data_IF_737396614127
#
_entry.id   IF_737396614127
#
_cell.length_a   1.000
_cell.length_b   1.000
_cell.length_c   1.000
_cell.angle_alpha   90.00
_cell.angle_beta   90.00
_cell.angle_gamma   90.00
#
_symmetry.space_group_name_H-M   'P 1'
#
loop_
_entity.id
_entity.type
_entity.pdbx_description
1 polymer ?
#
# COMPACT_ATOMS: atom_id res chain seq x y z
N UNK A 1 -9.53 -52.13 60.15
CA UNK A 1 -9.72 -51.04 60.21
C UNK A 1 -9.15 -50.76 58.78
N UNK A 2 -9.95 -50.23 58.19
CA UNK A 2 -10.35 -49.82 56.52
C UNK A 2 -10.13 -48.67 56.13
N UNK A 3 -8.65 -48.60 55.19
CA UNK A 3 -8.37 -47.56 55.43
C UNK A 3 -8.61 -47.00 53.49
N UNK A 4 -9.40 -46.24 53.24
CA UNK A 4 -9.13 -45.45 51.82
C UNK A 4 -8.43 -44.07 51.18
N UNK A 5 -7.47 -44.60 50.34
CA UNK A 5 -6.95 -43.36 49.51
C UNK A 5 -7.57 -43.17 48.99
N UNK A 6 -7.91 -41.56 49.32
CA UNK A 6 -8.97 -40.18 48.50
C UNK A 6 -7.45 -39.91 47.32
N UNK A 7 -7.67 -40.42 46.78
CA UNK A 7 -7.09 -39.73 44.96
C UNK A 7 -7.78 -38.57 44.37
N UNK A 8 -7.37 -37.37 45.22
CA UNK A 8 -7.41 -36.25 44.50
C UNK A 8 -6.79 -36.04 43.34
N UNK A 9 -7.70 -35.97 41.63
CA UNK A 9 -6.81 -35.50 40.68
C UNK A 9 -6.69 -33.99 40.41
N UNK A 10 -5.61 -33.90 40.36
CA UNK A 10 -5.64 -32.24 39.63
C UNK A 10 -5.86 -31.97 38.39
N UNK A 11 -7.22 -31.63 38.07
CA UNK A 11 -7.15 -31.51 37.23
C UNK A 11 -6.45 -29.48 36.69
N UNK A 12 -5.85 -29.74 35.27
CA UNK A 12 -5.10 -29.32 34.45
C UNK A 12 -6.09 -27.80 34.32
N UNK A 13 -5.11 -26.63 34.89
CA UNK A 13 -5.61 -25.46 34.19
C UNK A 13 -5.57 -25.37 32.69
N UNK A 14 -5.59 -25.99 31.83
CA UNK A 14 -5.46 -25.39 30.45
C UNK A 14 -6.60 -26.62 29.97
N UNK A 15 -7.61 -27.52 30.67
CA UNK A 15 -8.36 -28.41 30.08
C UNK A 15 -9.58 -27.27 30.93
N UNK A 16 -9.55 -26.97 31.76
CA UNK A 16 -10.40 -25.75 32.44
C UNK A 16 -10.82 -24.81 31.68
N UNK A 17 -9.74 -24.29 31.20
CA UNK A 17 -9.89 -22.97 29.88
C UNK A 17 -10.50 -23.44 28.81
N UNK A 18 -9.96 -24.63 28.49
CA UNK A 18 -10.59 -25.26 26.75
C UNK A 18 -12.32 -25.32 27.43
N UNK A 19 -12.88 -26.09 28.11
CA UNK A 19 -14.22 -25.81 28.47
C UNK A 19 -14.69 -24.94 28.67
N UNK A 20 -14.24 -23.84 29.11
CA UNK A 20 -14.74 -22.53 29.38
C UNK A 20 -15.20 -22.08 27.86
N UNK A 21 -14.62 -22.22 27.23
CA UNK A 21 -13.83 -21.72 25.64
C UNK A 21 -15.15 -22.57 24.64
N UNK A 22 -15.35 -23.35 25.25
CA UNK A 22 -16.38 -24.44 24.50
C UNK A 22 -17.92 -23.82 24.76
N UNK A 23 -18.04 -23.51 26.33
CA UNK A 23 -19.44 -23.25 26.52
C UNK A 23 -20.02 -21.98 25.68
N UNK A 24 -18.83 -20.94 26.19
CA UNK A 24 -18.92 -19.89 25.24
C UNK A 24 -19.42 -19.84 23.83
N UNK A 25 -18.73 -20.73 22.76
CA UNK A 25 -19.39 -20.70 21.79
C UNK A 25 -20.87 -21.32 21.88
N UNK A 26 -21.09 -22.71 22.29
CA UNK A 26 -22.72 -23.21 22.75
C UNK A 26 -23.94 -21.99 23.11
N UNK A 27 -23.29 -20.96 23.60
CA UNK A 27 -24.01 -19.98 24.43
C UNK A 27 -24.18 -18.72 23.28
N UNK A 28 -23.51 -18.48 22.74
CA UNK A 28 -23.40 -17.50 20.85
C UNK A 28 -24.23 -18.19 20.35
N UNK A 29 -24.64 -19.44 19.50
CA UNK A 29 -24.99 -19.89 18.49
C UNK A 29 -26.90 -20.30 19.57
N UNK A 30 -26.77 -20.36 20.40
CA UNK A 30 -28.52 -20.72 21.26
C UNK A 30 -29.31 -19.04 20.98
N UNK A 31 -28.29 -18.13 20.98
CA UNK A 31 -28.43 -16.73 21.09
C UNK A 31 -28.90 -15.99 19.67
N UNK A 32 -28.63 -16.45 18.36
CA UNK A 32 -28.86 -16.02 17.42
C UNK A 32 -30.63 -16.50 16.61
N UNK A 33 -31.27 -17.05 16.73
CA UNK A 33 -32.53 -17.83 16.19
C UNK A 33 -33.55 -17.03 16.85
N UNK A 34 -33.47 -16.18 17.84
CA UNK A 34 -34.75 -15.07 18.69
C UNK A 34 -34.82 -13.87 17.91
N UNK A 35 -34.11 -13.71 16.98
CA UNK A 35 -34.42 -12.68 16.61
C UNK A 35 -34.99 -12.53 14.84
N UNK A 36 -35.83 -13.34 14.55
CA UNK A 36 -36.68 -12.62 13.47
C UNK A 36 -37.89 -13.44 13.38
N UNK A 37 -38.98 -12.56 14.23
CA UNK A 37 -40.76 -12.97 13.64
C UNK A 37 -41.39 -12.24 14.69
N UNK A 38 -41.41 -10.70 13.83
CA UNK A 38 -43.27 -10.21 14.32
C UNK A 38 -43.46 -9.36 12.92
N UNK A 39 -44.86 -9.52 12.64
CA UNK A 39 -46.00 -8.99 12.02
C UNK A 39 -45.87 -8.97 10.33
N UNK A 40 -46.75 -10.25 10.07
CA UNK A 40 -47.89 -9.89 9.28
C UNK A 40 -48.94 -11.43 8.91
N UNK A 41 -50.08 -10.79 9.51
CA UNK A 41 -51.58 -12.16 9.55
C UNK A 41 -51.80 -11.73 7.58
N UNK A 42 -52.46 -12.43 6.88
CA UNK A 42 -53.35 -13.68 7.35
C UNK A 42 -54.00 -14.46 6.04
N UNK A 43 -54.60 -15.58 6.30
CA UNK A 43 -55.15 -16.16 5.42
C UNK A 43 -54.81 -17.73 4.94
N UNK A 44 -54.87 -18.81 5.63
CA UNK A 44 -56.10 -19.55 5.94
C UNK A 44 -56.01 -21.05 5.15
N UNK A 45 -56.67 -22.11 5.49
CA UNK A 45 -57.29 -23.28 4.37
C UNK A 45 -55.92 -24.48 4.32
N UNK A 46 -56.29 -25.42 5.44
CA UNK A 46 -56.69 -26.75 5.04
C UNK A 46 -56.13 -27.40 4.25
N UNK A 47 -56.06 -28.64 5.05
CA UNK A 47 -55.48 -29.61 4.02
C UNK A 47 -54.48 -30.62 4.42
N UNK A 48 -55.09 -32.01 5.16
CA UNK A 48 -54.64 -33.79 5.36
C UNK A 48 -53.31 -34.08 4.57
N UNK A 49 -52.48 -35.09 4.70
CA UNK A 49 -52.70 -36.33 4.75
C UNK A 49 -51.43 -36.73 5.34
N UNK A 50 -51.69 -37.60 6.35
CA UNK A 50 -50.48 -38.86 7.09
C UNK A 50 -50.29 -39.39 5.67
N UNK A 51 -49.34 -40.17 5.48
CA UNK A 51 -48.90 -41.56 5.69
C UNK A 51 -47.64 -41.92 4.48
N UNK A 52 -46.64 -42.36 5.00
CA UNK A 52 -45.56 -43.98 4.38
C UNK A 52 -44.91 -43.86 3.16
N UNK A 53 -43.75 -43.69 3.23
CA UNK A 53 -42.81 -44.69 2.73
C UNK A 53 -41.48 -44.93 3.00
N UNK A 54 -41.30 -46.17 3.23
CA UNK A 54 -39.49 -46.38 3.64
C UNK A 54 -38.87 -46.85 2.55
N UNK A 55 -37.60 -46.99 2.69
CA UNK A 55 -36.74 -47.72 1.62
C UNK A 55 -36.69 -47.78 -0.30
N UNK A 56 -36.04 -46.56 -0.07
CA UNK A 56 -35.51 -46.87 -1.95
C UNK A 56 -34.16 -45.72 -1.98
N UNK A 57 -32.65 -45.67 -1.55
CA UNK A 57 -31.73 -44.77 -1.32
C UNK A 57 -30.72 -45.70 -1.66
N UNK A 58 -29.93 -46.91 -0.67
CA UNK A 58 -28.74 -46.89 -0.56
C UNK A 58 -27.96 -47.69 -1.89
N UNK A 59 -29.01 -47.80 -3.16
CA UNK A 59 -28.30 -48.33 -4.42
C UNK A 59 -27.86 -47.12 -5.29
N UNK A 60 -28.18 -45.85 -5.25
CA UNK A 60 -28.03 -44.64 -5.85
C UNK A 60 -26.77 -44.30 -5.36
N UNK A 61 -25.91 -44.55 -4.16
CA UNK A 61 -24.78 -44.06 -3.89
C UNK A 61 -23.18 -44.63 -4.09
N UNK A 62 -23.65 -46.31 -4.66
CA UNK A 62 -22.48 -46.89 -5.33
C UNK A 62 -21.96 -46.44 -6.78
N UNK A 63 -22.70 -46.03 -7.49
CA UNK A 63 -22.52 -45.55 -8.98
C UNK A 63 -21.81 -44.20 -8.83
N UNK A 64 -22.47 -43.34 -8.08
CA UNK A 64 -21.58 -41.94 -8.10
C UNK A 64 -19.97 -41.55 -7.38
N UNK A 65 -19.93 -43.20 -6.78
CA UNK A 65 -18.68 -43.45 -6.08
C UNK A 65 -17.67 -43.74 -7.39
N UNK A 66 -17.87 -44.67 -8.52
CA UNK A 66 -16.98 -44.70 -9.28
C UNK A 66 -17.01 -43.71 -10.68
N UNK A 67 -17.52 -42.84 -10.80
CA UNK A 67 -17.23 -41.84 -11.69
C UNK A 67 -16.56 -40.74 -11.03
N UNK A 68 -16.58 -40.52 -9.79
CA UNK A 68 -15.49 -39.85 -9.35
C UNK A 68 -13.97 -40.21 -8.91
N UNK A 69 -13.64 -41.33 -9.43
CA UNK A 69 -12.35 -42.15 -9.34
C UNK A 69 -11.60 -41.78 -10.51
N UNK A 70 -12.48 -41.73 -11.90
CA UNK A 70 -11.53 -41.18 -13.26
C UNK A 70 -11.14 -40.13 -13.47
N UNK A 71 -11.65 -39.25 -12.10
CA UNK A 71 -11.17 -37.68 -12.37
C UNK A 71 -9.88 -37.60 -12.08
N UNK A 72 -9.43 -38.59 -10.96
CA UNK A 72 -8.38 -37.73 -10.59
C UNK A 72 -6.78 -38.74 -11.27
N UNK A 73 -6.68 -38.67 -12.37
CA UNK A 73 -5.79 -39.18 -12.72
C UNK A 73 -4.62 -38.36 -13.80
N UNK A 74 -5.48 -37.90 -14.15
CA UNK A 74 -5.53 -36.99 -15.80
C UNK A 74 -4.44 -35.70 -15.39
N UNK A 75 -4.38 -34.92 -14.08
CA UNK A 75 -3.77 -33.99 -13.41
C UNK A 75 -2.29 -33.61 -12.76
N UNK A 76 -1.88 -34.93 -13.18
CA UNK A 76 -0.22 -35.18 -12.84
C UNK A 76 0.47 -35.00 -13.53
N UNK A 77 0.51 -34.82 -14.70
CA UNK A 77 1.06 -34.95 -16.21
C UNK A 77 1.81 -33.40 -16.52
N UNK A 78 1.21 -32.66 -16.16
CA UNK A 78 1.36 -30.88 -16.36
C UNK A 78 2.15 -30.22 -15.78
N UNK A 79 2.88 -31.42 -14.07
CA UNK A 79 3.80 -30.40 -13.74
C UNK A 79 5.25 -31.08 -13.20
N UNK A 80 5.44 -31.98 -14.56
CA UNK A 80 7.03 -32.27 -14.50
C UNK A 80 7.60 -31.99 -15.67
N UNK A 81 7.29 -31.10 -16.78
CA UNK A 81 7.76 -30.02 -17.44
C UNK A 81 7.92 -28.73 -17.32
N UNK A 82 7.73 -28.95 -15.52
CA UNK A 82 8.55 -27.27 -14.98
C UNK A 82 10.05 -27.67 -15.00
N UNK A 83 10.53 -26.81 -16.74
CA UNK A 83 11.51 -26.38 -17.07
C UNK A 83 11.96 -26.03 -15.63
N UNK A 84 13.54 -26.33 -15.64
CA UNK A 84 14.77 -25.99 -14.47
C UNK A 84 15.33 -24.61 -14.93
N UNK A 85 13.82 -23.81 -14.72
CA UNK A 85 14.09 -22.28 -15.33
C UNK A 85 15.49 -21.62 -14.09
N UNK A 86 15.80 -21.13 -14.66
CA UNK A 86 17.26 -20.49 -13.95
C UNK A 86 16.43 -19.47 -13.25
N UNK A 87 15.88 -19.04 -12.18
CA UNK A 87 15.09 -17.92 -11.52
C UNK A 87 16.27 -16.60 -11.55
N UNK A 88 15.94 -15.58 -11.90
CA UNK A 88 17.36 -14.59 -11.97
C UNK A 88 17.65 -14.15 -10.34
N UNK A 89 18.41 -14.26 -10.10
CA UNK A 89 18.87 -13.57 -8.67
C UNK A 89 18.06 -12.17 -8.33
N UNK A 90 16.90 -12.18 -6.90
CA UNK A 90 16.89 -11.31 -6.34
C UNK A 90 16.76 -9.89 -7.27
N UNK A 91 18.23 -9.71 -6.69
CA UNK A 91 19.01 -8.13 -6.87
C UNK A 91 19.10 -7.94 -8.51
N UNK A 92 19.62 -9.17 -9.60
CA UNK A 92 19.27 -8.72 -10.53
C UNK A 92 18.04 -7.96 -11.45
N UNK A 93 16.90 -8.64 -10.83
CA UNK A 93 15.27 -8.26 -11.13
C UNK A 93 15.56 -6.73 -10.36
N UNK A 94 15.92 -6.73 -9.51
CA UNK A 94 15.86 -5.20 -8.98
C UNK A 94 16.89 -4.39 -10.04
N UNK A 95 17.82 -4.73 -10.40
CA UNK A 95 18.98 -4.01 -11.11
C UNK A 95 18.63 -3.58 -12.20
N UNK A 96 17.73 -4.95 -12.94
CA UNK A 96 17.26 -4.57 -14.79
C UNK A 96 15.98 -3.73 -14.31
N UNK A 97 15.20 -3.98 -13.29
CA UNK A 97 13.97 -2.92 -13.15
C UNK A 97 14.11 -1.39 -13.15
N UNK A 98 15.37 -1.11 -12.20
CA UNK A 98 16.14 0.23 -12.57
C UNK A 98 16.98 0.88 -13.41
N UNK A 99 17.18 -0.34 -14.46
CA UNK A 99 18.01 0.52 -15.66
C UNK A 99 16.92 0.90 -16.65
N UNK A 100 15.85 -0.36 -16.68
CA UNK A 100 14.83 -0.14 -17.35
C UNK A 100 14.02 0.89 -17.12
N UNK A 101 13.99 1.53 -16.07
CA UNK A 101 13.66 2.81 -15.64
C UNK A 101 13.93 3.92 -16.19
N UNK A 102 15.53 3.99 -15.95
CA UNK A 102 16.42 5.02 -15.99
C UNK A 102 16.35 5.13 -17.64
N UNK A 103 16.08 4.37 -17.98
CA UNK A 103 16.11 4.12 -19.76
C UNK A 103 14.82 4.97 -20.46
N UNK A 104 13.70 4.51 -19.82
CA UNK A 104 12.60 5.43 -19.60
C UNK A 104 12.93 6.88 -19.81
N UNK A 105 13.49 7.34 -18.37
CA UNK A 105 14.25 8.31 -18.26
C UNK A 105 15.12 9.54 -18.89
N UNK A 106 16.02 8.79 -19.81
CA UNK A 106 16.52 9.34 -20.79
C UNK A 106 15.91 9.32 -21.87
N UNK A 107 14.89 8.55 -22.44
CA UNK A 107 14.20 8.31 -23.77
C UNK A 107 13.18 9.38 -23.55
N UNK A 108 12.70 10.28 -22.52
CA UNK A 108 11.65 11.23 -22.58
C UNK A 108 12.29 12.70 -22.54
N UNK A 109 13.70 12.34 -21.56
CA UNK A 109 14.28 13.70 -21.63
C UNK A 109 14.97 13.55 -22.98
N UNK A 110 15.65 12.95 -23.81
CA UNK A 110 15.88 12.23 -24.98
C UNK A 110 14.89 13.33 -26.06
N UNK A 111 13.88 12.74 -25.75
CA UNK A 111 13.47 13.19 -26.82
C UNK A 111 12.71 14.34 -27.11
N UNK A 112 12.19 15.27 -25.40
CA UNK A 112 12.03 16.80 -25.03
C UNK A 112 13.45 17.29 -25.67
N UNK A 113 14.11 17.19 -25.26
CA UNK A 113 15.79 17.84 -25.94
C UNK A 113 15.44 18.32 -27.71
N UNK A 114 15.41 16.63 -28.31
CA UNK A 114 15.25 16.86 -29.38
C UNK A 114 14.49 17.79 -30.25
N UNK A 115 12.90 17.59 -29.66
CA UNK A 115 11.70 18.52 -30.17
C UNK A 115 12.31 19.82 -29.52
N UNK A 116 12.98 20.37 -28.85
CA UNK A 116 13.12 21.58 -27.82
C UNK A 116 12.15 21.82 -26.96
N UNK A 117 11.45 21.07 -26.70
CA UNK A 117 10.50 21.11 -25.45
C UNK A 117 10.94 21.00 -23.91
N UNK A 118 12.31 20.88 -23.69
CA UNK A 118 12.75 20.44 -22.48
C UNK A 118 12.55 21.96 -21.50
N UNK A 119 12.22 22.79 -22.02
CA UNK A 119 12.37 24.71 -21.30
C UNK A 119 11.02 24.32 -20.76
N UNK A 120 10.10 23.74 -21.71
CA UNK A 120 8.49 23.65 -21.31
C UNK A 120 7.94 22.83 -20.47
N UNK A 121 8.97 21.69 -19.94
CA UNK A 121 9.02 20.41 -18.81
C UNK A 121 9.84 21.00 -17.92
N UNK A 122 10.37 21.82 -17.98
CA UNK A 122 11.24 22.55 -16.74
C UNK A 122 10.63 23.61 -16.13
N UNK A 123 9.34 24.43 -16.84
CA UNK A 123 9.32 25.81 -16.72
C UNK A 123 7.86 25.90 -17.53
N UNK A 124 6.97 25.61 -17.76
CA UNK A 124 5.55 25.25 -18.11
C UNK A 124 4.65 23.94 -17.10
N UNK A 125 4.24 24.51 -16.03
CA UNK A 125 3.35 23.28 -15.00
C UNK A 125 2.56 22.95 -15.82
N UNK A 126 1.74 23.47 -16.94
CA UNK A 126 0.84 22.14 -17.69
C UNK A 126 1.51 20.83 -17.91
N UNK A 127 3.00 21.59 -18.74
CA UNK A 127 3.39 20.41 -19.47
C UNK A 127 4.44 19.57 -18.51
N UNK A 128 4.94 20.04 -17.42
CA UNK A 128 5.38 19.42 -15.75
C UNK A 128 4.14 17.76 -15.36
N UNK A 129 3.28 18.48 -15.69
CA UNK A 129 1.75 17.71 -15.41
C UNK A 129 1.83 16.65 -16.27
N UNK A 130 1.55 17.00 -17.74
CA UNK A 130 1.25 16.04 -18.67
C UNK A 130 2.20 15.12 -18.75
N UNK A 131 3.80 15.55 -18.69
CA UNK A 131 4.29 14.49 -18.29
C UNK A 131 4.90 13.85 -17.35
N UNK A 132 4.55 14.23 -16.10
CA UNK A 132 3.86 13.28 -14.74
C UNK A 132 3.42 12.29 -15.02
N UNK A 133 2.19 12.69 -15.84
CA UNK A 133 1.18 11.52 -16.22
C UNK A 133 1.41 10.46 -17.31
N UNK A 134 2.15 11.16 -18.28
CA UNK A 134 2.77 10.34 -19.75
C UNK A 134 3.84 9.46 -18.81
N UNK A 135 4.88 9.96 -18.74
CA UNK A 135 5.98 9.50 -17.75
C UNK A 135 5.44 8.47 -16.44
N UNK A 136 4.79 8.69 -15.66
CA UNK A 136 4.33 7.94 -15.03
C UNK A 136 3.88 6.43 -15.34
N UNK A 137 2.62 6.51 -16.58
CA UNK A 137 1.80 5.73 -17.02
C UNK A 137 2.87 4.86 -17.45
N UNK A 138 3.98 5.01 -18.46
CA UNK A 138 5.14 3.90 -19.38
C UNK A 138 5.93 3.40 -18.01
N UNK A 139 6.39 4.10 -17.13
CA UNK A 139 7.70 3.42 -15.85
C UNK A 139 6.40 2.26 -15.34
N UNK A 140 5.18 2.65 -14.76
CA UNK A 140 4.36 1.68 -14.10
C UNK A 140 4.26 0.71 -15.51
N UNK A 141 4.02 0.05 -16.87
CA UNK A 141 3.72 -0.33 -17.33
C UNK A 141 4.60 -1.30 -17.46
N UNK A 142 6.48 -0.54 -17.65
CA UNK A 142 7.35 -1.15 -17.66
C UNK A 142 7.61 -2.08 -16.78
N UNK A 143 7.04 -1.42 -15.32
CA UNK A 143 7.21 -2.62 -13.80
C UNK A 143 6.31 -3.25 -14.21
N UNK A 144 5.14 -3.01 -14.30
CA UNK A 144 4.10 -4.17 -14.52
C UNK A 144 4.71 -5.76 -15.15
N UNK A 145 5.02 -5.36 -16.32
CA UNK A 145 5.32 -5.77 -17.36
C UNK A 145 6.86 -7.07 -17.18
N UNK A 146 7.91 -6.06 -16.24
CA UNK A 146 8.73 -7.03 -15.47
C UNK A 146 8.11 -8.03 -14.49
N UNK A 147 7.64 -7.46 -13.32
CA UNK A 147 6.46 -7.76 -12.41
C UNK A 147 6.25 -9.35 -13.21
N UNK A 148 4.92 -9.41 -14.33
CA UNK A 148 4.65 -10.42 -15.00
C UNK A 148 5.41 -11.00 -15.92
N UNK A 149 7.13 -10.96 -16.63
CA UNK A 149 7.72 -11.72 -17.14
C UNK A 149 8.41 -12.09 -16.23
N UNK A 150 8.98 -11.30 -15.27
CA UNK A 150 10.26 -12.37 -14.21
C UNK A 150 9.98 -12.52 -13.50
N UNK A 151 8.56 -12.42 -12.91
CA UNK A 151 7.86 -13.40 -11.18
C UNK A 151 6.83 -14.05 -11.70
N UNK A 152 5.93 -13.77 -12.73
CA UNK A 152 4.96 -14.63 -13.12
C UNK A 152 3.86 -14.13 -12.56
N UNK A 153 3.99 -12.80 -11.53
CA UNK A 153 2.86 -12.38 -10.83
C UNK A 153 2.32 -11.39 -11.64
N UNK A 154 0.88 -11.44 -10.81
CA UNK A 154 -0.23 -10.20 -11.78
C UNK A 154 0.31 -8.78 -11.01
N UNK A 155 -0.12 -7.79 -11.34
CA UNK A 155 0.36 -6.94 -10.71
C UNK A 155 -0.62 -5.85 -9.92
N UNK A 156 -2.00 -6.88 -9.63
CA UNK A 156 -2.23 -7.20 -8.00
C UNK A 156 -1.79 -7.33 -7.08
N UNK A 157 -0.74 -7.92 -7.13
CA UNK A 157 0.05 -8.84 -6.16
C UNK A 157 1.03 -7.70 -5.40
N UNK A 158 1.11 -6.87 -6.44
CA UNK A 158 2.01 -5.39 -5.46
C UNK A 158 0.89 -4.99 -4.52
N UNK A 159 -0.39 -5.03 -3.93
CA UNK A 159 -0.45 -4.47 -2.91
C UNK A 159 -1.80 -3.60 -3.35
N UNK A 160 -2.25 -3.39 -3.70
CA UNK A 160 -3.75 -2.52 -4.74
C UNK A 160 -4.47 -2.67 -3.71
N UNK A 161 -5.17 -1.50 -2.60
CA UNK A 161 -6.41 -2.22 -1.92
C UNK A 161 -6.65 -0.69 -1.44
N UNK A 162 -7.79 -0.62 -0.82
CA UNK A 162 -8.48 1.08 -0.32
C UNK A 162 -10.16 0.58 0.72
N UNK A 163 -9.79 1.07 1.76
CA UNK A 163 -10.90 0.83 2.42
C UNK A 163 -10.41 2.47 3.27
N UNK A 164 -12.12 1.92 4.40
CA UNK A 164 -12.73 3.74 5.01
C UNK A 164 -11.31 3.95 5.59
N UNK A 165 -10.65 3.26 6.02
CA UNK A 165 -9.29 3.62 7.30
C UNK A 165 -8.75 4.30 6.33
N UNK A 166 -8.17 3.71 5.48
CA UNK A 166 -7.26 4.27 4.42
C UNK A 166 -7.62 5.83 4.05
N UNK A 167 -8.65 5.72 3.73
CA UNK A 167 -9.44 7.28 3.24
C UNK A 167 -9.31 7.98 4.33
N UNK A 168 -9.71 7.78 5.54
CA UNK A 168 -9.30 8.76 7.11
C UNK A 168 -7.70 9.15 7.32
N UNK A 169 -7.32 8.03 6.69
CA UNK A 169 -5.84 8.46 7.19
C UNK A 169 -5.12 9.39 5.93
N UNK A 170 -5.55 9.66 4.60
CA UNK A 170 -5.35 10.60 3.55
C UNK A 170 -6.06 11.80 3.90
N UNK A 171 -7.13 12.06 4.39
CA UNK A 171 -8.07 12.56 4.58
C UNK A 171 -7.14 13.90 5.96
N UNK A 172 -6.72 12.99 7.13
CA UNK A 172 -5.35 12.98 8.05
C UNK A 172 -4.07 13.76 7.35
N UNK A 173 -3.53 13.58 6.46
CA UNK A 173 -2.52 13.39 5.65
C UNK A 173 -2.55 14.52 5.09
N UNK A 174 -3.37 14.93 4.41
CA UNK A 174 -3.62 16.18 3.68
C UNK A 174 -3.54 17.36 5.01
N UNK A 175 -4.51 17.00 5.81
CA UNK A 175 -4.37 18.47 7.05
C UNK A 175 -3.52 18.28 7.71
N UNK A 176 -2.30 17.77 7.97
CA UNK A 176 -1.30 17.68 8.40
C UNK A 176 -0.50 18.52 7.92
N UNK A 177 -0.40 17.93 6.54
CA UNK A 177 0.75 17.90 5.57
C UNK A 177 0.28 20.09 5.28
N UNK A 178 -0.82 20.22 4.88
CA UNK A 178 -1.33 21.62 5.02
C UNK A 178 -1.05 22.25 6.01
N UNK A 179 -1.11 22.19 7.24
CA UNK A 179 -0.99 22.57 8.12
C UNK A 179 0.43 22.90 8.49
N UNK A 180 1.43 21.85 8.31
CA UNK A 180 2.29 21.91 8.78
C UNK A 180 3.74 23.05 7.67
N UNK A 181 2.96 22.65 6.03
CA UNK A 181 3.05 23.64 5.34
C UNK A 181 3.09 25.33 5.88
N UNK A 182 1.53 25.67 5.83
CA UNK A 182 1.31 26.70 6.53
C UNK A 182 2.37 27.30 7.82
N UNK A 183 1.97 26.74 8.92
CA UNK A 183 2.93 26.64 9.94
C UNK A 183 4.07 26.96 9.40
N UNK A 184 5.08 26.76 8.49
CA UNK A 184 6.25 26.39 7.81
C UNK A 184 6.79 28.14 7.53
N UNK A 185 5.58 27.89 6.62
CA UNK A 185 5.78 29.13 5.69
C UNK A 185 5.35 30.58 6.81
N UNK A 186 4.53 30.61 7.60
CA UNK A 186 4.60 31.68 8.44
C UNK A 186 5.66 31.72 9.44
N UNK A 187 6.76 30.72 9.50
CA UNK A 187 7.80 30.60 10.26
C UNK A 187 9.07 30.95 9.48
N UNK A 188 9.47 30.69 8.30
CA UNK A 188 10.18 31.43 7.09
C UNK A 188 9.54 33.15 7.43
N UNK A 189 8.53 33.45 7.03
CA UNK A 189 8.67 34.86 7.02
C UNK A 189 8.84 35.28 8.12
N UNK A 190 8.92 35.02 9.41
CA UNK A 190 9.12 35.37 10.38
C UNK A 190 10.21 35.57 11.26
N UNK A 191 11.36 34.46 10.81
CA UNK A 191 12.79 34.41 11.31
C UNK A 191 14.24 33.94 10.10
N UNK A 192 13.43 34.67 8.86
CA UNK A 192 14.60 34.46 7.85
C UNK A 192 14.57 35.66 6.75
N UNK A 193 15.17 35.92 5.83
CA UNK A 193 14.92 36.79 5.17
C UNK A 193 13.81 36.67 3.54
N UNK A 194 13.39 35.34 4.03
CA UNK A 194 12.42 35.33 2.82
C UNK A 194 11.24 35.59 3.33
N UNK A 195 10.76 36.51 2.05
CA UNK A 195 9.16 37.46 2.13
C UNK A 195 8.49 36.23 2.01
N UNK A 196 7.00 36.05 2.34
CA UNK A 196 6.07 35.22 1.90
C UNK A 196 4.92 35.98 1.44
N UNK A 197 4.31 36.35 0.12
CA UNK A 197 3.22 36.73 -0.25
C UNK A 197 2.26 35.59 -0.33
N UNK A 198 0.99 36.08 -0.33
CA UNK A 198 -0.09 35.23 -0.62
C UNK A 198 -0.60 35.47 -1.96
N UNK A 199 -0.36 34.65 -2.98
CA UNK A 199 -1.15 34.71 -4.42
C UNK A 199 -3.07 35.12 -4.69
N UNK A 200 -3.72 35.69 -3.76
CA UNK A 200 -5.00 35.65 -4.00
C UNK A 200 -5.31 35.80 -4.90
N UNK A 201 -5.12 36.67 -6.34
CA UNK A 201 -5.47 36.43 -7.76
C UNK A 201 -5.84 35.22 -8.41
N UNK A 202 -4.68 34.33 -8.23
CA UNK A 202 -4.85 32.72 -8.15
C UNK A 202 -6.36 32.31 -8.29
N UNK A 203 -6.91 32.44 -6.90
CA UNK A 203 -7.72 31.60 -6.70
C UNK A 203 -9.14 32.54 -7.05
N UNK A 204 -9.39 33.51 -8.01
CA UNK A 204 -10.33 33.81 -8.96
C UNK A 204 -10.20 33.65 -10.06
N UNK A 205 -8.96 32.81 -10.59
CA UNK A 205 -8.80 32.09 -11.71
C UNK A 205 -9.07 30.94 -12.41
N UNK A 206 -9.87 30.64 -13.41
CA UNK A 206 -10.53 29.28 -13.64
C UNK A 206 -9.25 28.80 -13.95
N UNK A 207 -8.45 28.72 -14.34
CA UNK A 207 -7.17 28.16 -15.11
C UNK A 207 -6.14 27.60 -13.85
N UNK A 208 -6.47 28.35 -12.44
CA UNK A 208 -5.81 27.69 -11.32
C UNK A 208 -6.64 26.45 -11.01
N UNK A 209 -7.60 26.55 -10.86
CA UNK A 209 -8.11 25.44 -10.62
C UNK A 209 -8.42 24.05 -11.50
N UNK A 210 -8.71 24.27 -13.29
CA UNK A 210 -7.76 22.90 -14.06
C UNK A 210 -6.32 22.60 -13.92
N UNK A 211 -5.11 23.69 -13.49
CA UNK A 211 -4.24 23.35 -13.03
C UNK A 211 -3.94 22.88 -12.02
N UNK A 212 -4.53 23.07 -11.03
CA UNK A 212 -4.93 22.15 -9.18
C UNK A 212 -5.53 20.75 -9.47
N UNK A 213 -6.29 20.59 -10.58
CA UNK A 213 -6.97 19.46 -11.25
C UNK A 213 -5.96 18.48 -11.38
N UNK A 214 -5.14 19.12 -12.45
CA UNK A 214 -4.13 18.59 -13.52
C UNK A 214 -2.90 17.75 -12.63
N UNK A 215 -2.63 18.68 -11.60
CA UNK A 215 -1.74 18.52 -10.93
C UNK A 215 -2.20 17.71 -9.14
N UNK A 216 -3.05 17.55 -9.19
CA UNK A 216 -3.59 16.31 -8.83
C UNK A 216 -3.34 14.73 -9.27
N UNK A 217 -3.61 14.70 -10.62
CA UNK A 217 -3.59 13.95 -11.28
C UNK A 217 -1.88 13.60 -11.57
N UNK A 218 -1.29 14.76 -11.87
CA UNK A 218 -0.09 14.73 -12.32
C UNK A 218 1.32 14.14 -10.90
N UNK A 219 0.72 14.39 -9.94
CA UNK A 219 1.54 13.90 -8.60
C UNK A 219 0.92 12.75 -8.21
N UNK A 220 0.01 12.67 -8.95
CA UNK A 220 -0.51 11.02 -8.18
C UNK A 220 -0.07 10.25 -9.06
N UNK A 221 -0.04 10.12 -10.08
CA UNK A 221 0.89 9.68 -11.44
C UNK A 221 2.48 9.63 -11.02
N UNK A 222 3.16 10.73 -10.54
CA UNK A 222 4.39 10.44 -10.47
C UNK A 222 4.51 9.76 -9.41
N UNK A 223 3.73 9.98 -8.10
CA UNK A 223 3.65 9.33 -6.90
C UNK A 223 3.92 7.40 -7.07
N UNK A 224 3.02 6.85 -8.13
CA UNK A 224 2.48 5.47 -8.51
C UNK A 224 3.64 5.14 -8.91
N UNK A 225 3.67 5.87 -9.95
CA UNK A 225 5.36 5.31 -10.95
C UNK A 225 6.51 5.10 -10.21
N UNK A 226 6.93 5.93 -8.58
CA UNK A 226 8.07 5.65 -7.89
C UNK A 226 7.41 4.52 -6.69
N UNK A 227 6.18 4.69 -6.10
CA UNK A 227 5.58 3.35 -5.43
C UNK A 227 5.85 2.04 -5.75
N UNK A 228 5.00 1.78 -7.21
CA UNK A 228 5.08 0.96 -7.62
C UNK A 228 6.47 0.18 -8.24
N UNK A 229 7.53 0.74 -7.99
CA UNK A 229 8.88 0.39 -8.22
C UNK A 229 9.63 0.09 -7.28
N UNK A 230 9.62 0.99 -6.17
CA UNK A 230 9.94 0.60 -4.80
C UNK A 230 8.80 0.36 -3.78
N UNK A 231 7.69 0.61 -3.19
CA UNK A 231 6.89 -0.54 -2.71
C UNK A 231 6.53 -1.70 -3.09
N UNK A 232 6.13 -1.22 -4.39
CA UNK A 232 5.63 -2.90 -4.91
C UNK A 232 6.68 -3.86 -5.25
N UNK A 233 7.24 -3.42 -6.15
CA UNK A 233 8.98 -4.54 -6.89
C UNK A 233 9.78 -4.61 -6.19
N UNK A 234 9.96 -3.46 -5.31
CA UNK A 234 11.38 -3.52 -4.73
C UNK A 234 11.47 -4.41 -3.61
N UNK A 235 10.93 -3.63 -2.63
CA UNK A 235 10.52 -4.38 -1.56
C UNK A 235 9.86 -6.11 -1.78
N UNK A 236 9.33 -6.21 -2.64
CA UNK A 236 8.61 -7.52 -2.83
C UNK A 236 10.09 -8.30 -2.88
N UNK A 237 10.84 -7.89 -3.64
CA UNK A 237 12.23 -8.50 -4.28
C UNK A 237 13.07 -8.50 -3.22
N UNK A 238 13.19 -7.67 -1.92
CA UNK A 238 14.13 -7.55 -0.87
C UNK A 238 12.95 -8.31 0.22
N UNK A 239 11.86 -9.37 0.03
CA UNK A 239 11.06 -9.52 1.07
C UNK A 239 11.87 -10.71 2.11
N UNK A 240 13.43 -11.31 1.91
CA UNK A 240 13.98 -12.31 2.44
C UNK A 240 14.86 -11.66 3.21
N UNK A 241 14.78 -10.16 3.22
CA UNK A 241 15.60 -9.19 4.36
C UNK A 241 15.16 -9.38 5.79
N UNK A 242 13.85 -9.19 5.85
CA UNK A 242 13.31 -9.22 6.97
C UNK A 242 12.77 -7.75 6.60
N UNK A 243 11.97 -7.07 7.19
CA UNK A 243 10.92 -5.92 7.02
C UNK A 243 11.87 -4.77 7.40
N UNK A 244 13.30 -4.68 8.42
CA UNK A 244 13.72 -3.71 8.28
C UNK A 244 14.82 -3.92 7.00
N UNK A 245 15.71 -4.58 6.92
CA UNK A 245 16.03 -5.23 5.27
C UNK A 245 15.61 -4.58 3.86
N UNK A 246 14.03 -4.68 3.96
CA UNK A 246 13.23 -4.06 2.71
C UNK A 246 12.89 -2.73 2.92
N UNK A 247 13.06 -2.11 3.87
CA UNK A 247 12.80 -0.62 4.54
C UNK A 247 14.20 0.00 4.20
N UNK A 248 15.35 -0.55 4.68
CA UNK A 248 16.38 0.16 4.74
C UNK A 248 16.98 -0.15 2.87
N UNK A 249 16.69 -0.96 2.01
CA UNK A 249 17.40 -1.34 1.05
C UNK A 249 16.34 -0.37 -0.12
N UNK A 250 14.94 -0.51 -0.05
CA UNK A 250 14.26 -0.05 -0.81
C UNK A 250 14.39 1.42 -0.69
N UNK A 251 14.70 2.04 0.55
CA UNK A 251 14.65 3.76 0.94
C UNK A 251 16.15 3.93 0.31
N UNK A 252 17.31 3.39 0.20
CA UNK A 252 18.37 3.53 -0.39
C UNK A 252 18.26 3.81 -1.86
N UNK A 253 17.39 2.68 -2.04
CA UNK A 253 17.64 3.02 -3.90
C UNK A 253 16.71 3.68 -4.22
N UNK A 254 15.41 3.80 -3.62
CA UNK A 254 14.53 5.47 -3.83
C UNK A 254 15.53 6.84 -3.46
N UNK A 255 16.43 6.64 -2.85
CA UNK A 255 17.20 7.73 -2.78
C UNK A 255 18.15 8.06 -4.19
N UNK A 256 18.96 7.00 -4.62
CA UNK A 256 20.06 6.72 -5.79
C UNK A 256 19.02 7.03 -7.19
N UNK A 257 18.03 6.52 -6.86
CA UNK A 257 17.17 6.96 -8.34
C UNK A 257 17.03 8.34 -8.65
N UNK A 258 16.83 9.38 -7.64
CA UNK A 258 17.10 10.64 -7.98
C UNK A 258 17.88 11.28 -7.83
N UNK A 259 19.02 10.63 -8.31
CA UNK A 259 20.37 11.63 -8.11
C UNK A 259 20.45 12.43 -9.35
N UNK A 260 19.87 11.77 -10.55
CA UNK A 260 19.69 12.18 -11.85
C UNK A 260 19.09 14.15 -11.80
N UNK A 261 18.68 13.94 -10.93
CA UNK A 261 17.75 15.32 -10.14
C UNK A 261 18.50 16.07 -10.02
N UNK A 262 20.21 16.01 -9.52
CA UNK A 262 20.65 16.41 -9.08
C UNK A 262 21.89 16.40 -7.59
N UNK A 263 22.43 15.89 -7.53
CA UNK A 263 23.19 15.73 -6.19
C UNK A 263 23.35 16.83 -4.72
N UNK A 264 22.49 17.00 -4.52
CA UNK A 264 22.56 17.63 -2.95
C UNK A 264 22.24 16.90 -1.52
N UNK A 265 22.63 16.85 -0.51
CA UNK A 265 22.88 16.13 0.41
C UNK A 265 21.57 16.42 1.62
N UNK A 266 20.73 17.19 1.18
CA UNK A 266 19.64 17.84 1.70
C UNK A 266 18.54 17.04 1.13
N UNK A 267 18.68 16.88 -0.12
CA UNK A 267 17.54 16.24 -0.90
C UNK A 267 17.84 14.74 -0.61
N UNK A 268 18.77 14.28 -0.61
CA UNK A 268 19.58 13.07 -0.82
C UNK A 268 18.62 12.62 0.79
N UNK A 269 19.28 13.24 1.50
CA UNK A 269 18.20 12.79 3.10
C UNK A 269 17.27 13.03 3.11
N UNK A 270 16.29 14.25 2.35
CA UNK A 270 14.45 13.99 2.44
C UNK A 270 14.25 13.11 1.29
N UNK A 271 15.11 12.08 0.44
CA UNK A 271 14.49 11.34 -0.23
C UNK A 271 14.53 9.76 0.17
N UNK A 272 16.00 9.98 0.95
CA UNK A 272 16.44 8.46 1.91
C UNK A 272 14.21 8.35 3.24
N UNK A 273 14.57 9.85 4.28
CA UNK A 273 13.43 9.68 4.82
C UNK A 273 12.03 9.50 4.25
N UNK A 274 12.22 9.47 2.93
CA UNK A 274 10.60 9.87 1.93
C UNK A 274 10.27 8.00 2.17
N UNK A 275 11.85 7.54 1.35
CA UNK A 275 11.60 6.05 1.46
C UNK A 275 11.78 5.25 2.55
N UNK A 276 11.82 5.75 3.55
CA UNK A 276 11.56 5.07 5.06
C UNK A 276 10.12 5.67 5.63
N UNK A 277 9.39 6.55 5.50
CA UNK A 277 8.22 6.63 5.29
C UNK A 277 7.05 6.31 5.19
N UNK A 278 7.49 6.09 3.43
CA UNK A 278 6.58 5.29 2.58
C UNK A 278 6.70 3.82 2.68
N UNK A 279 7.71 3.34 2.59
CA UNK A 279 8.32 1.84 2.84
C UNK A 279 7.08 1.59 4.13
N UNK A 280 6.87 2.60 5.19
CA UNK A 280 6.25 2.15 6.26
C UNK A 280 4.95 2.08 6.71
N UNK A 281 4.57 3.21 5.78
CA UNK A 281 3.07 3.56 5.37
C UNK A 281 2.29 1.95 4.56
N UNK A 282 3.36 1.76 3.36
CA UNK A 282 2.82 0.41 2.59
C UNK A 282 2.91 -0.69 3.73
N UNK A 283 4.32 -0.87 4.26
CA UNK A 283 3.98 -2.19 5.27
C UNK A 283 2.58 -2.01 6.40
N UNK A 284 2.15 -1.06 6.89
CA UNK A 284 1.40 -1.03 8.10
C UNK A 284 0.11 -0.94 7.46
N UNK A 285 -0.24 -0.51 6.42
CA UNK A 285 -1.75 -0.22 6.02
C UNK A 285 -1.82 -1.43 4.73
N UNK A 286 -0.54 -2.05 4.28
CA UNK A 286 -0.48 -3.16 3.25
C UNK A 286 -1.43 -2.68 1.84
N UNK A 287 -1.07 -1.44 1.65
CA UNK A 287 -2.15 -1.06 0.47
C UNK A 287 -1.01 -0.06 -0.37
N UNK A 288 -0.38 -0.01 -1.73
CA UNK A 288 0.38 0.61 -2.49
C UNK A 288 -0.84 1.62 -3.05
N UNK A 289 -1.76 1.63 -2.89
CA UNK A 289 -2.84 2.84 -3.07
C UNK A 289 -2.54 4.12 -1.97
N UNK A 290 -2.61 3.77 -0.27
CA UNK A 290 -2.59 5.00 0.28
C UNK A 290 -0.96 5.21 0.76
N UNK A 291 0.15 3.85 0.20
CA UNK A 291 1.52 4.95 -0.01
C UNK A 291 1.37 6.12 -0.94
N UNK A 292 1.06 6.01 -2.08
CA UNK A 292 0.81 6.53 -3.48
C UNK A 292 0.04 7.61 -3.18
N UNK A 293 -1.00 7.80 -2.27
CA UNK A 293 -1.67 8.95 -1.81
C UNK A 293 -1.21 9.86 -1.06
N UNK A 294 -0.46 8.98 -0.47
CA UNK A 294 0.40 9.95 1.00
C UNK A 294 1.72 10.92 0.26
N UNK A 295 2.17 10.01 -0.54
CA UNK A 295 3.71 10.80 -0.98
C UNK A 295 2.54 11.68 -2.57
N UNK A 296 2.06 10.85 -3.32
CA UNK A 296 1.57 12.49 -3.96
C UNK A 296 0.46 13.71 -2.98
N UNK A 297 0.04 13.94 -2.19
CA UNK A 297 -0.68 14.82 -1.00
C UNK A 297 1.43 15.56 -0.65
N UNK A 298 1.77 14.59 0.16
CA UNK A 298 3.41 15.63 0.01
C UNK A 298 3.66 16.01 -1.09
N UNK A 299 4.07 15.24 -2.38
CA UNK A 299 4.63 16.71 -3.70
C UNK A 299 3.37 17.66 -3.92
N UNK A 300 2.58 17.44 -3.58
CA UNK A 300 1.59 18.31 -4.12
C UNK A 300 1.49 19.48 -3.25
N UNK A 301 1.28 19.17 -1.70
CA UNK A 301 1.60 20.42 -0.65
C UNK A 301 2.94 20.97 -0.57
N UNK A 302 4.15 20.35 -0.76
CA UNK A 302 5.42 20.92 -1.63
C UNK A 302 5.02 21.74 -2.76
N UNK A 303 4.18 21.44 -3.52
CA UNK A 303 3.94 22.54 -4.77
C UNK A 303 3.22 23.67 -4.52
N UNK A 304 2.38 23.23 -4.05
CA UNK A 304 1.42 25.02 -3.62
C UNK A 304 2.08 25.04 -2.40
N UNK A 305 2.65 24.91 -1.96
CA UNK A 305 3.70 25.96 -0.69
C UNK A 305 4.87 26.40 -0.49
N UNK A 306 5.75 25.84 -1.40
CA UNK A 306 7.27 25.77 -1.44
C UNK A 306 7.75 25.70 -2.83
N UNK A 307 7.12 25.91 -3.64
CA UNK A 307 7.29 25.47 -5.20
C UNK A 307 7.39 27.46 -5.42
N UNK A 308 8.67 27.90 -6.99
CA UNK A 308 8.18 28.73 -7.26
C UNK A 308 7.29 28.95 -9.06
N UNK A 309 6.83 27.87 -8.99
CA UNK A 309 5.59 28.09 -10.26
C UNK A 309 4.97 29.28 -9.75
N UNK A 310 5.46 30.52 -10.75
CA UNK A 310 4.64 31.54 -10.14
C UNK A 310 2.83 31.51 -10.95
N UNK A 311 2.29 30.44 -11.67
CA UNK A 311 1.20 29.92 -12.31
C UNK A 311 0.47 29.06 -11.60
N UNK A 312 1.14 28.47 -10.26
CA UNK A 312 0.19 27.37 -9.17
C UNK A 312 0.59 27.90 -7.48
N UNK A 313 1.70 27.98 -7.40
CA UNK A 313 1.88 28.06 -6.23
C UNK A 313 1.88 28.95 -5.26
N UNK A 314 0.72 28.75 -4.31
CA UNK A 314 -0.37 29.85 -3.57
C UNK A 314 0.40 30.45 -3.06
N UNK A 315 1.36 30.60 -2.26
CA UNK A 315 2.54 31.26 -1.66
C UNK A 315 3.43 32.27 -2.73
N UNK A 316 3.95 33.53 -2.72
CA UNK A 316 5.01 33.76 -3.61
C UNK A 316 6.00 34.16 -2.43
N UNK A 317 7.07 33.55 -2.90
CA UNK A 317 8.22 33.06 -1.64
C UNK A 317 9.36 34.20 -2.56
N UNK A 318 9.80 35.21 -1.70
CA UNK A 318 10.95 35.87 -2.25
C UNK A 318 12.05 35.90 -3.03
N UNK A 319 12.54 34.42 -2.21
CA UNK A 319 13.49 34.02 -2.78
C UNK A 319 13.84 32.22 -2.50
N UNK A 320 14.83 31.55 -2.96
CA UNK A 320 14.77 30.11 -2.79
C UNK A 320 14.94 29.77 -1.00
N UNK A 321 14.15 28.73 -0.47
CA UNK A 321 13.82 28.13 0.79
C UNK A 321 15.40 27.45 0.98
N UNK A 322 15.85 27.70 1.94
CA UNK A 322 17.02 26.83 2.28
C UNK A 322 17.03 25.36 1.99
N UNK A 323 18.03 24.92 1.83
CA UNK A 323 17.92 23.35 1.66
C UNK A 323 17.54 22.86 3.32
N UNK A 324 18.59 22.81 3.99
CA UNK A 324 18.68 22.88 5.55
C UNK A 324 16.86 23.36 5.97
N UNK A 325 16.62 24.13 6.07
CA UNK A 325 15.35 25.08 6.77
C UNK A 325 14.41 23.87 5.86
N UNK A 326 14.65 23.75 4.20
CA UNK A 326 13.30 22.74 3.73
C UNK A 326 13.64 21.38 4.70
N UNK A 327 14.97 20.69 4.95
CA UNK A 327 15.09 19.74 5.31
C UNK A 327 14.12 19.17 6.66
N UNK A 328 14.69 20.06 7.69
CA UNK A 328 13.77 20.26 8.76
C UNK A 328 12.59 20.13 9.01
N UNK A 329 11.79 20.84 8.39
CA UNK A 329 10.23 20.86 7.56
C UNK A 329 9.95 19.46 7.67
N UNK A 330 10.98 18.92 6.62
CA UNK A 330 10.14 17.51 5.88
C UNK A 330 10.27 16.38 6.95
N UNK A 331 11.74 16.75 7.88
CA UNK A 331 12.02 15.69 9.32
C UNK A 331 10.24 15.59 9.93
N UNK A 332 10.24 16.80 10.74
CA UNK A 332 9.08 16.91 11.25
C UNK A 332 7.56 16.71 10.88
N UNK A 333 7.81 16.85 9.90
CA UNK A 333 6.56 16.28 9.05
C UNK A 333 6.52 14.71 8.74
N UNK A 334 7.34 14.05 8.18
CA UNK A 334 7.73 13.12 8.26
C UNK A 334 7.45 11.62 9.43
N UNK A 335 8.17 12.07 10.73
CA UNK A 335 7.76 11.82 11.94
C UNK A 335 6.50 11.80 12.35
N UNK A 336 5.98 12.83 12.24
CA UNK A 336 4.55 12.97 11.92
C UNK A 336 3.03 12.27 11.77
N UNK A 337 3.85 12.29 10.48
CA UNK A 337 3.07 11.12 9.54
C UNK A 337 3.08 9.42 9.58
N UNK A 338 4.82 9.29 10.14
CA UNK A 338 5.40 7.83 11.15
C UNK A 338 4.31 7.74 12.14
N UNK A 339 4.09 8.95 13.22
CA UNK A 339 3.54 8.23 14.36
C UNK A 339 1.86 7.93 14.13
N UNK A 340 1.31 8.92 12.65
CA UNK A 340 -0.04 8.64 12.37
C UNK A 340 -0.04 7.50 12.15
N UNK A 341 0.41 6.92 10.94
CA UNK A 341 0.79 6.08 10.32
C UNK A 341 0.77 4.24 11.51
N UNK A 342 1.52 4.42 12.61
CA UNK A 342 1.38 3.38 13.93
C UNK A 342 -0.07 3.86 14.21
N UNK A 343 -0.28 4.57 14.93
CA UNK A 343 -1.60 5.23 15.25
C UNK A 343 -2.68 4.10 14.68
N UNK A 344 -2.81 4.61 13.51
CA UNK A 344 -3.88 3.81 12.97
C UNK A 344 -4.04 2.71 12.42
N UNK A 345 -3.03 2.41 12.05
CA UNK A 345 -3.05 1.11 11.74
C UNK A 345 -2.41 -0.11 12.57
N UNK A 346 -2.47 0.12 14.09
CA UNK A 346 -1.79 -0.92 15.23
C UNK A 346 -3.14 -1.60 15.37
N UNK A 347 -2.86 -2.93 14.72
CA UNK A 347 -4.25 -3.59 15.22
C UNK A 347 -3.97 -5.36 15.64
N UNK A 348 -2.29 -5.39 15.48
CA UNK A 348 -2.29 -6.77 15.91
C UNK A 348 -0.65 -7.45 15.74
N UNK A 349 0.41 -6.55 16.13
CA UNK A 349 1.37 -6.80 16.16
C UNK A 349 2.28 -5.29 16.20
N UNK A 350 3.76 -5.58 16.73
CA UNK A 350 4.90 -4.95 16.79
C UNK A 350 4.74 -3.58 15.92
N UNK A 351 6.33 -2.51 16.01
CA UNK A 351 6.23 -1.55 15.12
C UNK A 351 6.10 -2.25 13.78
N UNK A 352 7.61 -3.30 13.51
CA UNK A 352 7.71 -3.68 12.43
C UNK A 352 7.11 -4.67 11.84
N UNK A 353 5.88 -5.11 12.33
CA UNK A 353 5.03 -5.95 11.86
C UNK A 353 3.72 -5.69 10.40
N UNK A 354 4.35 -6.20 9.42
CA UNK A 354 3.27 -5.93 8.51
C UNK A 354 2.07 -6.06 8.52
N UNK A 355 1.43 -5.76 7.78
CA UNK A 355 -0.32 -5.92 7.80
C UNK A 355 -0.89 -7.24 6.78
N UNK A 356 -1.71 -8.03 8.01
CA UNK A 356 -1.85 -9.20 7.27
C UNK A 356 -2.21 -8.94 6.08
N UNK A 357 -3.10 -8.66 5.41
CA UNK A 357 -3.31 -8.61 4.05
C UNK A 357 -2.17 -8.77 3.10
N UNK A 358 -1.12 -8.17 3.14
CA UNK A 358 0.81 -7.40 2.57
C UNK A 358 1.03 -9.03 2.86
N UNK A 359 1.31 -9.64 4.37
CA UNK A 359 1.56 -10.80 5.02
C UNK A 359 1.35 -12.02 3.99
N UNK A 360 -0.24 -12.22 3.85
CA UNK A 360 -0.99 -13.21 2.75
C UNK A 360 -0.82 -12.96 1.67
N UNK A 361 -0.66 -11.77 0.91
CA UNK A 361 -0.13 -11.59 -0.24
C UNK A 361 1.65 -12.13 -0.75
N UNK A 362 2.52 -12.13 0.05
CA UNK A 362 3.92 -12.15 -0.04
C UNK A 362 3.96 -13.43 0.28
N UNK A 363 3.12 -14.36 1.42
CA UNK A 363 2.94 -15.29 2.01
C UNK A 363 2.64 -16.72 0.97
N UNK A 364 1.63 -16.56 0.38
CA UNK A 364 1.24 -17.22 -0.90
C UNK A 364 2.54 -18.02 -1.51
N UNK A 365 3.53 -17.58 -1.93
CA UNK A 365 4.66 -17.42 -2.42
C UNK A 365 6.20 -18.17 -1.57
N UNK A 366 6.00 -18.57 -0.44
CA UNK A 366 6.87 -19.06 0.40
C UNK A 366 8.00 -17.86 0.60
N UNK A 367 7.86 -16.63 0.75
CA UNK A 367 8.65 -15.56 0.85
C UNK A 367 8.41 -14.99 2.33
N UNK A 368 7.52 -15.00 3.12
CA UNK A 368 8.12 -14.49 4.49
C UNK A 368 7.59 -15.73 5.24
N UNK A 369 9.00 -16.17 6.20
CA UNK A 369 8.41 -16.93 7.44
C UNK A 369 7.38 -15.95 8.15
N UNK A 370 7.01 -16.07 9.11
CA UNK A 370 6.34 -15.93 10.18
C UNK A 370 7.47 -15.48 10.99
N UNK A 371 7.37 -14.03 11.93
CA UNK A 371 8.36 -13.87 12.58
C UNK A 371 8.21 -14.78 13.86
N UNK A 372 8.67 -15.60 14.33
CA UNK A 372 8.33 -16.07 15.65
C UNK A 372 8.28 -14.98 16.36
N UNK A 373 7.16 -14.69 17.62
CA UNK A 373 7.50 -14.12 18.32
C UNK A 373 8.40 -14.58 19.33
N UNK A 374 9.41 -14.02 19.58
CA UNK A 374 10.27 -13.83 20.67
C UNK A 374 9.66 -12.84 21.64
#
# INVERSE_FOLDING_TARGET
MDRRADVRRHDDPDQLRLRRDADRYGQRLAGRDHARHSQHLLGDVRGFHEDGIACRGIHRRRERNRRDRSIYDHRNLDDEEREDQVTLHPYVRIFLSVACCLAIFAAFAGAYELFGAMDDVLNDSRFLQAHNIGFGAAWVAVTFLLFRKLDRKKPRELGFGFDRRDAMFLLCSVAISFAFAAGFAAALHQWTTVRVGVRTELLRSESFYLLLLLSCFGWAAAALKEEVLARGYIMYQLRRLGVGGMIAGSSVLFMVIHFPNGIEWTKAASWLLGGVLYGYIYLKSGSLTVSTGAHGIHNLVNELFLSRADDFAWLALSGKVDGGDKLIYEVVLKLVLLALTYRMYRRTGGVLTPADNLTKLWGRHGGMKPQEST
#
